data_IF_803430181561
#
_entry.id   IF_803430181561
#
_cell.length_a   1.000
_cell.length_b   1.000
_cell.length_c   1.000
_cell.angle_alpha   90.00
_cell.angle_beta   90.00
_cell.angle_gamma   90.00
#
_symmetry.space_group_name_H-M   'P 1'
#
loop_
_entity.id
_entity.type
_entity.pdbx_description
1 polymer ?
#
# COMPACT_ATOMS: atom_id res chain seq x y z
N UNK A 1 -23.52 -7.20 6.65
CA UNK A 1 -22.76 -6.85 5.99
C UNK A 1 -22.21 -5.33 5.62
N UNK A 2 -21.27 -4.68 6.83
CA UNK A 2 -20.80 -3.61 6.96
C UNK A 2 -20.62 -3.18 4.87
N UNK A 3 -21.42 -1.99 5.03
CA UNK A 3 -21.06 -1.20 3.56
C UNK A 3 -19.75 -0.55 3.42
N UNK A 4 -18.75 -0.82 2.43
CA UNK A 4 -17.26 -0.33 2.64
C UNK A 4 -17.22 1.00 2.49
N UNK A 5 -16.51 1.87 2.97
CA UNK A 5 -16.62 3.08 3.34
C UNK A 5 -16.46 3.86 1.81
N UNK A 6 -17.25 5.05 1.80
CA UNK A 6 -16.59 5.58 0.11
C UNK A 6 -15.37 6.32 0.55
N UNK A 7 -14.86 6.34 1.47
CA UNK A 7 -13.58 7.35 1.03
C UNK A 7 -12.25 5.95 1.92
N UNK A 8 -10.87 6.82 1.44
CA UNK A 8 -10.25 5.61 1.40
C UNK A 8 -9.39 6.49 3.09
N UNK A 9 -9.04 5.47 3.91
CA UNK A 9 -7.75 6.71 5.07
C UNK A 9 -6.58 6.53 4.19
N UNK A 10 -5.73 7.89 4.63
CA UNK A 10 -4.75 7.99 3.94
C UNK A 10 -3.79 8.07 4.95
N UNK A 11 -3.65 8.06 6.27
CA UNK A 11 -3.22 8.41 6.98
C UNK A 11 -3.73 9.41 8.58
N UNK A 12 -2.92 9.05 9.63
CA UNK A 12 -3.25 9.57 10.71
C UNK A 12 -2.01 10.77 11.53
N UNK A 13 -2.57 11.42 11.94
CA UNK A 13 -0.97 12.25 13.06
C UNK A 13 -1.84 12.64 14.53
N UNK A 14 -1.20 11.84 15.51
CA UNK A 14 -1.81 12.58 16.73
C UNK A 14 -0.79 14.05 17.33
N UNK A 15 -1.33 14.66 18.11
CA UNK A 15 0.09 15.56 18.98
C UNK A 15 0.76 14.45 19.45
N UNK A 16 2.01 14.99 20.40
CA UNK A 16 2.59 14.05 21.15
C UNK A 16 1.39 14.34 22.77
N UNK A 17 2.17 13.24 23.75
CA UNK A 17 1.89 13.31 25.23
C UNK A 17 1.80 14.65 25.79
N UNK A 18 3.02 15.28 25.56
CA UNK A 18 3.92 16.28 25.71
C UNK A 18 3.41 17.84 25.54
N UNK A 19 2.31 17.61 24.64
CA UNK A 19 1.44 18.90 23.84
C UNK A 19 1.14 19.39 24.62
N UNK A 20 0.90 20.38 25.33
CA UNK A 20 -0.03 21.38 25.81
C UNK A 20 -1.39 22.00 25.17
N UNK A 21 -1.29 21.64 23.73
CA UNK A 21 -2.73 21.62 23.02
C UNK A 21 -2.68 20.07 22.94
N UNK A 22 -4.32 19.19 23.05
CA UNK A 22 -4.90 18.48 22.78
C UNK A 22 -5.33 18.49 20.79
N UNK A 23 -4.51 17.63 20.04
CA UNK A 23 -5.68 17.86 18.90
C UNK A 23 -4.78 16.17 18.00
N UNK A 24 -5.98 15.93 17.13
CA UNK A 24 -5.04 14.39 16.08
C UNK A 24 -5.69 15.74 14.87
N UNK A 25 -5.08 15.00 13.76
CA UNK A 25 -5.37 15.20 11.89
C UNK A 25 -5.37 14.00 11.28
N UNK A 26 -6.73 13.56 10.77
CA UNK A 26 -7.23 12.44 10.02
C UNK A 26 -7.21 12.79 8.26
N UNK A 27 -6.52 11.79 7.22
CA UNK A 27 -6.26 12.39 6.27
C UNK A 27 -7.22 11.40 5.29
N UNK A 28 -7.82 11.53 4.46
CA UNK A 28 -8.63 11.17 4.00
C UNK A 28 -9.14 11.18 2.04
N UNK A 29 -9.58 10.03 1.37
CA UNK A 29 -9.53 10.28 0.15
C UNK A 29 -10.39 10.31 -0.25
N UNK A 30 -11.51 11.11 -1.03
CA UNK A 30 -13.10 10.73 -1.63
C UNK A 30 -12.96 11.02 -3.30
N UNK A 31 -13.02 10.19 -3.99
CA UNK A 31 -13.64 10.65 -5.44
C UNK A 31 -12.30 11.35 -6.00
N UNK A 32 -11.00 10.57 -5.22
CA UNK A 32 -9.60 11.48 -6.11
C UNK A 32 -9.34 12.82 -5.15
N UNK A 33 -10.28 13.46 -3.83
CA UNK A 33 -9.99 14.15 -3.41
C UNK A 33 -8.96 14.05 -2.38
N UNK A 34 -8.34 14.84 -1.62
CA UNK A 34 -7.41 14.82 -0.77
C UNK A 34 -8.41 15.53 0.47
N UNK A 35 -8.90 15.32 1.92
CA UNK A 35 -9.65 16.21 2.76
C UNK A 35 -8.69 15.52 4.11
N UNK A 36 -7.91 16.57 4.28
CA UNK A 36 -7.16 16.80 6.10
C UNK A 36 -8.00 17.18 7.23
N UNK A 37 -8.85 16.31 7.92
CA UNK A 37 -9.54 16.69 9.03
C UNK A 37 -8.95 17.07 10.56
N UNK A 38 -8.71 18.47 10.79
CA UNK A 38 -7.99 18.75 11.67
C UNK A 38 -8.91 18.55 12.87
N UNK A 39 -8.86 18.13 14.11
CA UNK A 39 -9.80 17.84 15.15
C UNK A 39 -8.87 18.48 17.04
N UNK A 40 -9.28 19.42 17.18
CA UNK A 40 -8.96 20.14 18.38
C UNK A 40 -10.03 20.65 19.17
N UNK A 41 -8.90 20.15 20.40
CA UNK A 41 -10.37 20.29 21.33
C UNK A 41 -10.26 21.44 22.42
N UNK A 42 -10.18 22.62 21.53
CA UNK A 42 -10.44 23.86 21.56
C UNK A 42 -11.50 24.27 20.76
N UNK A 43 -12.06 23.29 19.80
CA UNK A 43 -13.33 23.83 18.74
C UNK A 43 -14.40 22.64 19.44
N UNK A 44 -14.62 22.76 20.75
CA UNK A 44 -15.37 21.90 21.50
C UNK A 44 -16.17 23.13 22.49
N UNK A 45 -17.67 23.46 22.17
CA UNK A 45 -17.99 24.28 22.86
C UNK A 45 -18.82 23.83 23.41
N UNK A 46 -19.40 23.71 24.75
CA UNK A 46 -20.56 23.15 25.46
C UNK A 46 -20.94 21.22 25.41
N UNK A 47 -19.72 20.67 24.83
CA UNK A 47 -19.87 19.42 24.39
C UNK A 47 -18.97 18.15 25.38
N UNK A 48 -19.82 17.78 25.96
CA UNK A 48 -18.67 17.18 27.23
C UNK A 48 -18.73 15.34 26.69
N UNK A 49 -20.09 15.01 25.95
CA UNK A 49 -19.43 13.96 25.46
C UNK A 49 -18.70 13.17 24.09
N UNK A 50 -19.34 14.62 23.07
CA UNK A 50 -17.80 14.82 22.09
C UNK A 50 -16.47 14.74 22.46
N UNK A 51 -16.33 15.36 23.57
CA UNK A 51 -14.90 15.78 23.97
C UNK A 51 -14.24 14.47 24.92
N UNK A 52 -15.73 13.22 25.54
CA UNK A 52 -14.99 12.37 25.82
C UNK A 52 -14.23 11.13 24.71
N UNK A 53 -15.15 10.95 23.79
CA UNK A 53 -15.20 10.35 22.63
C UNK A 53 -13.58 10.91 22.08
N UNK A 54 -13.41 12.23 21.71
CA UNK A 54 -12.73 12.60 21.29
C UNK A 54 -11.25 12.08 22.27
N UNK A 55 -10.98 12.27 23.53
CA UNK A 55 -10.09 11.55 24.47
C UNK A 55 -9.80 10.63 24.34
N UNK A 56 -10.88 9.53 24.05
CA UNK A 56 -11.05 8.21 23.54
C UNK A 56 -9.88 7.72 22.30
N UNK A 57 -10.34 8.60 21.35
CA UNK A 57 -9.60 8.75 19.72
C UNK A 57 -8.62 9.07 20.29
N UNK A 58 -7.99 9.99 20.55
CA UNK A 58 -6.37 10.50 20.56
C UNK A 58 -5.45 9.80 21.15
N UNK A 59 -6.43 9.13 22.65
CA UNK A 59 -5.19 8.22 22.96
C UNK A 59 -5.46 7.01 22.40
N UNK A 60 -6.10 6.29 21.05
CA UNK A 60 -6.36 5.35 20.85
C UNK A 60 -4.99 5.60 19.56
N UNK A 61 -5.09 6.62 18.86
CA UNK A 61 -4.02 7.30 18.14
C UNK A 61 -2.61 7.25 18.25
N UNK A 62 -2.76 7.76 19.60
CA UNK A 62 -1.37 8.02 19.96
C UNK A 62 -0.23 6.45 20.40
N UNK A 63 -1.44 5.55 20.67
CA UNK A 63 -1.12 4.11 20.96
C UNK A 63 -0.70 3.64 19.37
N UNK A 64 -1.17 4.09 18.48
CA UNK A 64 -1.10 3.02 17.05
C UNK A 64 -0.14 3.37 16.32
N UNK A 65 0.08 5.01 16.54
CA UNK A 65 1.36 5.50 16.45
C UNK A 65 2.71 5.57 16.96
N UNK A 66 2.80 5.22 17.90
CA UNK A 66 3.94 4.46 18.53
C UNK A 66 4.34 2.44 18.75
N UNK A 67 3.12 2.16 17.67
CA UNK A 67 3.08 0.92 17.81
C UNK A 67 2.59 0.02 18.77
N UNK A 68 2.37 0.15 19.68
CA UNK A 68 1.74 -0.24 20.80
C UNK A 68 0.07 -0.99 20.24
N UNK A 69 -0.43 -0.87 19.72
CA UNK A 69 -1.84 -0.88 19.55
C UNK A 69 -2.31 -2.65 19.12
N UNK A 70 -1.23 -2.76 18.47
CA UNK A 70 -0.87 -4.15 17.26
C UNK A 70 -0.07 -5.71 18.40
N UNK A 71 -0.14 -5.00 19.43
CA UNK A 71 0.79 -5.96 20.53
C UNK A 71 -0.28 -7.10 20.78
N UNK A 72 -1.61 -6.92 20.85
CA UNK A 72 -2.67 -7.61 21.68
C UNK A 72 -3.67 -8.56 20.81
N UNK A 73 -3.61 -9.05 19.92
CA UNK A 73 -3.98 -9.70 19.28
C UNK A 73 -2.99 -11.50 19.12
N UNK A 74 -2.31 -11.81 19.89
CA UNK A 74 -2.72 -13.26 19.98
C UNK A 74 -3.84 -13.84 20.90
N UNK A 75 -4.51 -14.37 20.04
CA UNK A 75 -5.57 -15.49 20.74
C UNK A 75 -5.21 -16.00 21.59
N UNK A 76 -4.80 -15.67 23.19
CA UNK A 76 -4.74 -16.51 24.17
C UNK A 76 -6.44 -16.86 24.59
N UNK A 77 -6.44 -17.87 24.08
CA UNK A 77 -7.93 -18.55 25.15
C UNK A 77 -6.76 -19.51 26.09
N UNK A 78 -6.90 -18.39 27.35
CA UNK A 78 -6.80 -19.48 28.50
C UNK A 78 -6.98 -18.48 29.59
N UNK A 79 -8.35 -18.92 30.39
CA UNK A 79 -9.00 -18.56 31.46
C UNK A 79 -8.16 -18.43 32.78
N UNK A 80 -8.16 -16.94 33.47
CA UNK A 80 -8.03 -16.55 34.54
C UNK A 80 -6.98 -15.69 35.52
N UNK A 81 -7.51 -13.95 35.46
CA UNK A 81 -6.74 -13.25 36.13
C UNK A 81 -7.37 -11.86 36.10
N UNK A 82 -8.24 -11.39 37.27
CA UNK A 82 -8.52 -9.98 37.07
C UNK A 82 -7.55 -8.87 37.51
N UNK A 83 -8.04 -8.05 36.46
CA UNK A 83 -7.83 -6.93 37.06
C UNK A 83 -8.49 -5.64 36.66
N UNK A 84 -8.98 -5.20 37.31
CA UNK A 84 -10.42 -4.08 37.38
C UNK A 84 -10.10 -3.23 36.69
N UNK A 85 -10.41 -3.17 35.32
CA UNK A 85 -10.34 -1.74 34.91
C UNK A 85 -11.71 -0.89 35.44
N UNK A 86 -12.16 0.06 35.80
CA UNK A 86 -13.38 1.05 36.64
C UNK A 86 -14.10 0.96 35.15
N UNK A 87 -15.27 -0.25 35.51
CA UNK A 87 -16.47 -0.32 33.97
C UNK A 87 -17.05 1.13 34.75
N UNK A 88 -17.33 2.33 33.57
CA UNK A 88 -19.23 3.12 33.49
C UNK A 88 -19.06 4.15 32.21
N UNK A 89 -18.87 3.89 31.27
CA UNK A 89 -19.86 4.32 30.70
C UNK A 89 -19.88 3.27 28.94
N UNK A 90 -20.87 3.86 28.32
CA UNK A 90 -21.55 3.09 27.04
C UNK A 90 -20.00 3.10 26.48
N UNK A 91 -19.85 2.06 26.08
CA UNK A 91 -18.96 1.67 25.22
C UNK A 91 -18.80 1.86 23.51
N UNK A 92 -18.13 2.94 23.26
CA UNK A 92 -17.82 4.02 22.12
C UNK A 92 -17.30 2.52 21.46
N UNK A 93 -17.45 1.81 20.32
CA UNK A 93 -17.05 1.24 19.16
C UNK A 93 -15.47 1.83 18.63
N UNK A 94 -14.26 1.51 19.88
CA UNK A 94 -12.86 1.71 19.88
C UNK A 94 -12.45 1.35 19.08
N UNK A 95 -12.99 1.81 17.32
CA UNK A 95 -11.78 1.01 16.18
C UNK A 95 -11.15 2.44 15.47
N UNK A 96 -10.04 2.21 14.99
CA UNK A 96 -9.80 3.04 13.96
C UNK A 96 -11.01 3.08 12.78
N UNK A 97 -11.71 2.26 12.80
CA UNK A 97 -12.69 2.87 11.20
C UNK A 97 -13.78 3.72 11.94
N UNK A 98 -13.95 3.91 13.36
CA UNK A 98 -15.09 3.99 14.15
C UNK A 98 -14.53 6.01 14.44
N UNK A 99 -13.29 5.91 14.61
CA UNK A 99 -12.82 7.71 14.79
C UNK A 99 -12.93 7.91 13.40
N UNK A 100 -12.46 7.32 12.61
CA UNK A 100 -12.48 8.35 11.09
C UNK A 100 -14.09 8.58 10.77
N UNK A 101 -14.95 7.41 10.82
CA UNK A 101 -16.35 7.56 10.76
C UNK A 101 -17.12 8.77 11.38
N UNK A 102 -16.32 8.74 12.79
CA UNK A 102 -16.87 10.05 13.62
C UNK A 102 -16.61 11.24 12.91
N UNK A 103 -15.36 11.38 12.47
CA UNK A 103 -14.57 12.73 12.20
C UNK A 103 -14.80 12.83 10.65
N UNK A 104 -15.42 12.44 10.01
CA UNK A 104 -15.98 12.40 8.88
C UNK A 104 -17.08 12.61 8.17
N UNK A 105 -18.15 11.74 9.01
CA UNK A 105 -19.30 11.65 8.94
C UNK A 105 -19.84 13.45 8.48
N UNK A 106 -19.70 14.29 9.72
CA UNK A 106 -20.29 16.17 9.29
C UNK A 106 -20.13 16.32 7.79
N UNK A 107 -19.05 15.75 7.16
CA UNK A 107 -18.44 16.17 5.98
C UNK A 107 -18.75 15.77 4.85
N UNK A 108 -19.67 14.52 4.69
CA UNK A 108 -20.28 14.00 3.86
C UNK A 108 -21.00 14.98 2.58
N UNK A 109 -22.05 15.88 3.01
CA UNK A 109 -22.81 16.86 2.37
C UNK A 109 -21.52 17.69 1.23
N UNK A 110 -20.96 18.11 2.52
CA UNK A 110 -20.24 19.12 1.22
C UNK A 110 -18.65 18.47 0.79
N UNK A 111 -18.04 17.09 0.99
CA UNK A 111 -17.48 16.17 0.05
C UNK A 111 -18.41 15.38 -0.91
N UNK A 112 -19.71 15.52 -0.73
CA UNK A 112 -20.84 15.33 -2.41
C UNK A 112 -20.34 16.30 -3.17
N UNK A 113 -20.05 17.84 -2.82
CA UNK A 113 -20.52 18.94 -3.68
C UNK A 113 -18.88 19.25 -4.27
N UNK A 114 -17.65 18.99 -3.16
CA UNK A 114 -16.49 19.68 -3.73
C UNK A 114 -15.97 18.04 -4.58
N UNK A 115 -15.86 16.81 -4.17
CA UNK A 115 -15.80 15.70 -4.67
C UNK A 115 -16.60 15.04 -5.36
N UNK A 116 -17.35 15.17 -6.38
CA UNK A 116 -18.53 14.46 -6.84
C UNK A 116 -17.71 13.06 -7.37
N UNK A 117 -19.35 11.95 -7.40
CA UNK A 117 -18.44 10.95 -7.90
C UNK A 117 -18.26 11.11 -9.74
N UNK A 118 -17.34 10.35 -10.04
CA UNK A 118 -16.90 10.34 -11.27
C UNK A 118 -18.23 9.86 -12.33
N UNK A 119 -18.47 10.74 -13.53
CA UNK A 119 -19.51 10.73 -14.26
C UNK A 119 -19.12 9.50 -15.53
N UNK A 120 -19.88 8.36 -15.22
CA UNK A 120 -19.76 7.22 -15.96
C UNK A 120 -19.06 7.01 -17.62
N UNK A 121 -19.32 8.44 -18.06
CA UNK A 121 -18.57 8.46 -19.23
C UNK A 121 -17.33 9.10 -19.08
N UNK A 122 -16.82 9.22 -18.55
CA UNK A 122 -14.88 9.74 -18.18
C UNK A 122 -13.97 8.59 -17.98
N UNK A 123 -13.33 8.05 -19.32
CA UNK A 123 -11.81 7.58 -18.69
C UNK A 123 -11.68 8.44 -17.69
N UNK A 124 -11.22 7.31 -17.01
CA UNK A 124 -10.11 8.06 -15.43
C UNK A 124 -8.99 7.75 -15.89
N UNK A 125 -7.97 8.71 -15.91
CA UNK A 125 -6.41 8.34 -16.06
C UNK A 125 -5.49 8.23 -14.45
N UNK A 126 -4.50 8.17 -14.79
CA UNK A 126 -3.19 8.46 -13.63
C UNK A 126 -3.17 9.61 -13.01
N UNK A 127 -3.08 10.76 -14.69
CA UNK A 127 -3.20 12.15 -13.91
C UNK A 127 -4.36 12.29 -13.37
N UNK A 128 -5.31 12.01 -13.47
CA UNK A 128 -6.60 12.41 -12.90
C UNK A 128 -6.46 11.99 -11.37
N UNK A 129 -6.45 10.77 -11.25
CA UNK A 129 -6.28 9.56 -10.22
C UNK A 129 -4.97 10.51 -9.18
N UNK A 130 -4.32 11.01 -9.52
CA UNK A 130 -2.82 11.61 -8.30
C UNK A 130 -2.82 13.26 -8.51
N UNK A 131 -3.66 14.25 -9.54
CA UNK A 131 -4.04 14.82 -9.38
C UNK A 131 -4.87 16.24 -8.52
N UNK A 132 -5.13 15.36 -7.39
CA UNK A 132 -6.12 15.39 -6.52
C UNK A 132 -5.62 16.80 -5.74
N UNK A 133 -6.80 17.53 -5.54
CA UNK A 133 -6.86 18.84 -4.98
C UNK A 133 -6.53 18.47 -3.28
N UNK A 134 -6.08 19.17 -2.70
CA UNK A 134 -6.33 19.27 -1.34
C UNK A 134 -6.79 19.97 -0.37
N UNK A 135 -7.89 19.57 0.38
CA UNK A 135 -8.74 20.33 1.37
C UNK A 135 -8.37 20.56 2.61
N UNK A 136 -8.17 21.40 3.22
CA UNK A 136 -8.32 20.95 4.57
C UNK A 136 -9.25 21.95 5.19
N UNK A 137 -10.05 20.92 6.46
CA UNK A 137 -11.02 22.07 7.24
C UNK A 137 -11.19 21.06 9.06
N UNK A 138 -11.30 22.19 10.21
CA UNK A 138 -11.35 21.56 11.35
C UNK A 138 -12.79 21.29 11.59
N UNK A 139 -12.93 20.00 12.24
CA UNK A 139 -14.10 19.26 13.05
C UNK A 139 -14.76 19.74 14.28
N UNK A 140 -15.81 20.45 14.36
CA UNK A 140 -15.82 21.44 15.61
C UNK A 140 -17.22 20.71 16.75
N UNK A 141 -17.98 21.03 17.84
CA UNK A 141 -18.14 20.69 18.41
C UNK A 141 -19.13 21.71 19.03
N UNK A 142 -20.56 21.54 18.66
CA UNK A 142 -21.18 22.71 20.12
C UNK A 142 -22.61 22.13 20.37
N UNK A 143 -23.05 22.85 20.95
CA UNK A 143 -23.97 21.86 22.19
C UNK A 143 -23.97 20.25 22.07
N UNK A 144 -22.69 19.37 22.18
CA UNK A 144 -22.60 17.69 21.73
C UNK A 144 -22.85 17.73 20.69
N UNK A 145 -23.46 18.96 19.12
CA UNK A 145 -23.36 18.12 17.88
C UNK A 145 -22.23 18.36 17.06
N UNK A 146 -21.72 17.63 16.17
CA UNK A 146 -20.44 17.46 15.19
C UNK A 146 -20.99 18.55 14.12
N UNK A 147 -19.65 19.07 13.86
CA UNK A 147 -20.06 20.20 12.94
C UNK A 147 -18.84 20.06 11.64
N UNK A 148 -18.88 19.99 10.63
CA UNK A 148 -17.94 20.19 9.72
C UNK A 148 -17.64 22.15 9.96
N UNK A 149 -16.22 22.11 10.07
CA UNK A 149 -15.44 23.25 9.76
C UNK A 149 -15.63 24.38 8.37
N UNK A 150 -15.44 25.20 8.10
CA UNK A 150 -15.03 26.11 6.73
C UNK A 150 -13.95 25.07 5.84
N UNK A 151 -13.97 24.62 4.94
CA UNK A 151 -13.53 23.89 3.84
C UNK A 151 -12.50 24.65 3.19
N UNK A 152 -11.09 24.76 3.40
CA UNK A 152 -10.23 25.51 2.59
C UNK A 152 -9.39 24.77 1.32
N UNK A 153 -9.24 25.51 0.70
CA UNK A 153 -8.33 24.30 -0.67
C UNK A 153 -6.59 24.92 0.17
N UNK A 154 -6.18 24.15 -0.31
CA UNK A 154 -4.78 24.20 0.45
C UNK A 154 -3.99 24.51 -0.82
N UNK A 155 -3.43 25.30 -1.17
CA UNK A 155 -2.71 25.70 -2.34
C UNK A 155 -1.64 24.96 -1.88
N UNK A 156 -1.10 23.95 -3.09
CA UNK A 156 0.19 23.33 -2.33
C UNK A 156 1.46 24.29 -2.57
N UNK A 157 1.21 24.37 -1.02
CA UNK A 157 2.14 24.89 -0.48
C UNK A 157 3.27 23.86 -0.28
N UNK A 158 4.07 24.08 -1.00
CA UNK A 158 5.80 23.48 -0.93
C UNK A 158 5.69 21.81 -1.48
N UNK A 159 5.56 21.00 -2.73
CA UNK A 159 6.89 20.92 -3.40
C UNK A 159 8.10 21.51 -2.90
N UNK A 160 8.62 20.90 -2.15
CA UNK A 160 9.68 21.16 -1.11
C UNK A 160 10.67 21.15 -2.83
N UNK A 161 11.16 22.35 -2.54
CA UNK A 161 12.28 22.86 -3.66
C UNK A 161 12.95 21.58 -4.13
N UNK A 162 12.30 20.60 -5.12
CA UNK A 162 13.05 19.61 -5.77
C UNK A 162 14.67 19.84 -5.53
N UNK A 163 15.39 18.96 -5.00
CA UNK A 163 16.90 18.60 -5.83
C UNK A 163 16.34 17.70 -6.03
N UNK A 164 16.47 17.93 -7.59
CA UNK A 164 16.56 17.12 -8.70
C UNK A 164 17.12 15.78 -8.37
N UNK A 165 16.18 14.95 -8.17
CA UNK A 165 16.90 13.40 -8.01
C UNK A 165 17.44 12.76 -9.35
N UNK A 166 18.76 12.33 -9.13
CA UNK A 166 19.51 12.20 -10.29
C UNK A 166 19.16 11.51 -11.26
N UNK A 167 18.67 12.83 -12.57
CA UNK A 167 18.08 11.82 -13.48
C UNK A 167 18.55 10.76 -14.46
N UNK A 168 17.97 9.06 -13.52
CA UNK A 168 18.44 8.18 -14.17
C UNK A 168 17.74 7.84 -15.41
N UNK A 169 18.99 7.45 -16.49
CA UNK A 169 18.43 7.35 -17.80
C UNK A 169 18.08 5.46 -17.49
N UNK A 170 17.18 5.67 -17.99
CA UNK A 170 16.35 4.45 -19.23
C UNK A 170 16.28 4.05 -20.60
N UNK A 171 16.31 3.03 -21.14
CA UNK A 171 15.81 3.09 -22.38
C UNK A 171 14.19 2.30 -22.79
N UNK A 172 13.30 2.36 -21.78
CA UNK A 172 12.36 1.98 -22.03
C UNK A 172 11.67 3.21 -22.79
N UNK A 173 10.26 2.85 -22.90
CA UNK A 173 9.02 3.71 -23.27
C UNK A 173 8.82 4.34 -22.27
N UNK A 174 8.69 6.11 -22.31
CA UNK A 174 8.01 7.07 -21.04
C UNK A 174 6.66 7.36 -21.82
N UNK A 175 5.94 7.34 -20.74
CA UNK A 175 4.35 7.60 -21.26
C UNK A 175 3.46 8.34 -20.09
N UNK A 176 3.05 9.50 -20.69
CA UNK A 176 2.69 10.63 -19.40
C UNK A 176 1.12 9.93 -19.05
N UNK A 177 1.26 10.45 -17.79
CA UNK A 177 0.18 9.83 -16.83
C UNK A 177 -1.11 10.19 -17.28
N UNK A 178 -1.51 11.54 -18.45
CA UNK A 178 -2.66 11.36 -18.63
C UNK A 178 -3.42 10.63 -20.17
N UNK A 179 -2.05 9.57 -20.64
CA UNK A 179 -2.19 8.87 -21.65
C UNK A 179 -2.49 7.59 -21.21
N UNK A 180 -2.43 7.27 -19.70
CA UNK A 180 -2.59 6.21 -18.82
C UNK A 180 -4.30 5.42 -18.16
N UNK A 181 -4.81 5.24 -19.09
CA UNK A 181 -6.39 5.10 -18.07
C UNK A 181 -6.58 4.17 -16.94
N UNK A 182 -7.03 4.18 -15.89
CA UNK A 182 -6.98 3.42 -14.69
C UNK A 182 -8.44 2.50 -15.16
N UNK A 183 -8.37 1.29 -15.36
CA UNK A 183 -8.91 -0.16 -15.12
C UNK A 183 -9.65 -0.44 -14.29
N UNK A 184 -11.38 -0.44 -13.37
CA UNK A 184 -11.18 -0.95 -12.27
C UNK A 184 -13.35 -1.70 -12.82
N UNK A 185 -13.38 -3.30 -11.97
CA UNK A 185 -14.21 -3.52 -12.38
C UNK A 185 -15.30 -2.85 -11.16
N UNK A 186 -15.50 -1.93 -10.33
CA UNK A 186 -16.10 -1.26 -9.61
C UNK A 186 -15.43 0.21 -9.78
N UNK A 187 -16.65 1.26 -10.74
CA UNK A 187 -16.80 2.40 -11.32
C UNK A 187 -16.59 3.36 -9.57
N UNK A 188 -17.51 3.05 -8.36
CA UNK A 188 -17.22 3.51 -7.28
C UNK A 188 -16.27 3.95 -6.85
N UNK A 189 -15.19 3.04 -6.72
CA UNK A 189 -14.44 2.92 -6.18
C UNK A 189 -12.63 3.28 -6.71
N UNK A 190 -12.85 3.37 -8.45
CA UNK A 190 -11.65 3.64 -8.72
C UNK A 190 -11.30 4.61 -8.88
N UNK A 191 -11.12 6.09 -7.70
CA UNK A 191 -10.49 6.73 -7.40
C UNK A 191 -9.91 6.84 -6.44
N UNK A 192 -10.24 5.64 -5.36
CA UNK A 192 -10.32 4.94 -3.83
C UNK A 192 -9.29 3.75 -3.88
N UNK A 193 -9.26 2.69 -5.09
CA UNK A 193 -8.45 1.94 -4.73
C UNK A 193 -7.05 1.79 -5.51
N UNK A 194 -6.11 1.73 -5.26
CA UNK A 194 -4.79 1.69 -5.66
C UNK A 194 -5.03 1.50 -7.34
N UNK A 195 -4.47 1.99 -8.24
CA UNK A 195 -4.85 1.94 -9.60
C UNK A 195 -3.86 1.31 -10.24
N UNK A 196 -3.59 -0.18 -9.89
CA UNK A 196 -3.06 -1.43 -9.99
C UNK A 196 -3.34 -1.92 -11.77
N UNK A 197 -4.77 -1.54 -12.30
CA UNK A 197 -4.70 -2.26 -13.69
C UNK A 197 -4.96 -1.32 -14.61
N UNK A 198 -3.89 -0.93 -15.63
CA UNK A 198 -4.39 0.18 -16.23
C UNK A 198 -4.76 -0.13 -17.59
N UNK A 199 -4.80 0.75 -18.70
CA UNK A 199 -4.69 0.88 -19.86
C UNK A 199 -3.96 2.12 -20.84
N UNK A 200 -3.04 1.38 -21.16
CA UNK A 200 -2.01 2.89 -22.79
C UNK A 200 -2.28 2.05 -24.19
N UNK A 201 -2.44 2.80 -24.92
CA UNK A 201 -1.69 2.53 -26.55
C UNK A 201 -3.08 1.22 -26.89
N UNK A 202 -4.07 0.66 -25.92
CA UNK A 202 -5.15 -0.36 -26.41
C UNK A 202 -4.56 -1.70 -25.39
N UNK A 203 -3.46 -1.99 -24.89
CA UNK A 203 -3.39 -3.07 -24.18
C UNK A 203 -2.98 -2.81 -22.72
N UNK A 204 -4.05 -3.63 -21.89
CA UNK A 204 -4.08 -3.43 -20.32
C UNK A 204 -2.60 -4.08 -19.94
N UNK A 205 -2.13 -3.32 -18.72
CA UNK A 205 -0.79 -3.65 -18.00
C UNK A 205 -1.25 -3.50 -16.45
N UNK A 206 -0.31 -3.56 -16.20
CA UNK A 206 0.39 -3.56 -14.33
C UNK A 206 0.72 -2.58 -14.18
N UNK A 207 -0.09 -1.53 -13.38
CA UNK A 207 0.50 -0.26 -12.93
C UNK A 207 1.64 -0.41 -11.30
N UNK A 208 2.66 -0.11 -10.72
CA UNK A 208 3.26 0.09 -9.76
C UNK A 208 3.54 1.54 -9.83
N UNK A 209 3.03 1.83 -8.74
CA UNK A 209 3.25 2.92 -8.29
C UNK A 209 4.40 3.51 -7.52
N UNK A 210 5.17 4.39 -7.77
CA UNK A 210 6.41 4.62 -6.78
C UNK A 210 5.69 6.02 -5.48
N UNK A 211 6.23 5.18 -4.16
CA UNK A 211 5.73 5.95 -3.52
C UNK A 211 6.68 7.44 -3.14
N UNK A 212 7.52 7.77 -3.52
CA UNK A 212 8.22 9.03 -4.16
C UNK A 212 8.76 9.29 -5.48
N UNK A 213 8.36 10.70 -5.50
CA UNK A 213 8.84 11.62 -7.09
C UNK A 213 10.65 10.86 -7.15
N UNK A 214 11.24 10.74 -6.25
CA UNK A 214 12.33 10.35 -5.74
C UNK A 214 13.08 9.26 -5.52
N UNK A 215 12.11 8.04 -5.92
CA UNK A 215 12.42 6.73 -5.62
C UNK A 215 13.45 6.06 -6.20
N UNK A 216 14.60 6.43 -5.43
CA UNK A 216 15.75 5.37 -5.85
C UNK A 216 15.17 3.97 -6.03
N UNK A 217 14.63 3.16 -5.25
CA UNK A 217 14.36 1.70 -4.90
C UNK A 217 13.14 1.94 -6.28
N UNK A 218 12.07 2.50 -6.99
CA UNK A 218 11.66 2.32 -8.18
C UNK A 218 12.66 2.30 -9.58
N UNK A 219 13.76 3.49 -9.07
CA UNK A 219 14.86 3.77 -10.23
C UNK A 219 15.46 2.25 -10.44
N UNK A 220 15.93 1.67 -8.94
CA UNK A 220 16.54 0.14 -9.15
C UNK A 220 15.88 -0.51 -9.82
N UNK A 221 14.80 -0.92 -9.45
CA UNK A 221 13.35 -1.93 -9.92
C UNK A 221 13.48 -1.57 -11.61
N UNK A 222 13.17 -0.39 -12.32
CA UNK A 222 13.11 -0.30 -13.43
C UNK A 222 14.13 -0.93 -14.16
N UNK A 223 15.97 0.20 -13.36
CA UNK A 223 16.93 -0.83 -14.72
C UNK A 223 17.32 -1.92 -14.45
N UNK A 224 16.72 -2.93 -13.20
CA UNK A 224 17.05 -4.13 -13.25
C UNK A 224 16.10 -4.93 -14.08
N UNK A 225 14.94 -4.35 -14.65
CA UNK A 225 13.59 -5.11 -15.56
C UNK A 225 14.33 -4.89 -16.39
N UNK A 226 14.90 -4.12 -16.89
CA UNK A 226 15.57 -3.08 -18.32
C UNK A 226 16.84 -3.84 -18.38
N UNK A 227 17.44 -4.71 -17.84
CA UNK A 227 18.56 -5.34 -17.56
C UNK A 227 18.32 -6.90 -17.81
N UNK A 228 17.05 -6.81 -17.19
CA UNK A 228 16.07 -8.62 -17.63
C UNK A 228 15.52 -8.33 -19.31
N UNK A 229 15.08 -7.62 -19.41
CA UNK A 229 14.56 -7.30 -20.82
C UNK A 229 15.44 -7.42 -21.86
N UNK A 230 16.74 -7.08 -21.30
CA UNK A 230 18.40 -6.77 -22.65
C UNK A 230 18.81 -7.98 -22.36
N UNK A 231 18.88 -9.01 -21.56
CA UNK A 231 20.03 -10.36 -21.65
C UNK A 231 19.58 -11.13 -22.54
N UNK A 232 18.00 -11.32 -23.44
CA UNK A 232 17.35 -12.09 -24.37
C UNK A 232 17.20 -13.99 -23.85
N UNK A 233 16.63 -13.69 -22.61
CA UNK A 233 16.55 -15.04 -22.06
C UNK A 233 15.40 -16.10 -23.01
N UNK A 234 15.61 -17.05 -22.90
CA UNK A 234 14.49 -18.11 -23.33
C UNK A 234 13.34 -17.92 -22.65
N UNK A 235 12.30 -17.55 -23.12
CA UNK A 235 11.35 -17.34 -22.91
C UNK A 235 10.18 -18.23 -21.49
N UNK A 236 10.76 -19.49 -22.03
CA UNK A 236 10.75 -21.04 -20.73
C UNK A 236 11.38 -21.00 -19.49
N UNK A 237 12.45 -20.22 -19.72
CA UNK A 237 13.31 -20.44 -19.04
C UNK A 237 13.00 -19.21 -17.89
N UNK A 238 12.80 -17.60 -18.05
CA UNK A 238 12.72 -16.57 -17.36
C UNK A 238 10.89 -15.94 -17.09
N UNK A 239 10.40 -16.88 -16.00
CA UNK A 239 9.03 -16.86 -15.60
C UNK A 239 8.79 -15.06 -14.62
N UNK A 240 9.57 -13.94 -15.12
CA UNK A 240 9.00 -12.70 -14.73
C UNK A 240 8.04 -11.61 -15.39
N UNK A 241 7.32 -10.72 -14.84
CA UNK A 241 6.97 -9.81 -15.81
C UNK A 241 7.74 -9.07 -16.06
N UNK A 242 7.39 -8.41 -17.22
CA UNK A 242 8.46 -7.97 -18.29
C UNK A 242 7.97 -6.09 -18.32
N UNK A 243 9.02 -5.38 -18.54
CA UNK A 243 8.74 -4.12 -18.15
C UNK A 243 8.17 -3.35 -20.09
N UNK A 244 7.13 -3.09 -19.44
CA UNK A 244 6.62 -2.09 -20.82
C UNK A 244 6.55 -0.81 -20.88
N UNK A 245 7.13 -0.02 -19.94
CA UNK A 245 7.63 1.51 -19.97
C UNK A 245 7.53 1.90 -17.96
N UNK A 246 7.72 3.33 -18.03
CA UNK A 246 7.73 4.05 -16.80
C UNK A 246 6.53 5.27 -17.19
N UNK A 247 5.84 5.48 -16.10
CA UNK A 247 4.97 6.75 -16.10
C UNK A 247 5.30 7.93 -15.75
N UNK A 248 5.72 8.86 -16.25
CA UNK A 248 5.90 10.45 -15.54
C UNK A 248 4.61 11.29 -15.88
N UNK A 249 4.71 12.16 -14.73
CA UNK A 249 3.75 13.16 -14.59
C UNK A 249 3.84 14.66 -15.51
N UNK A 250 2.98 15.30 -15.45
CA UNK A 250 2.90 16.89 -16.04
C UNK A 250 4.43 17.48 -15.66
N UNK A 251 5.08 17.69 -15.04
CA UNK A 251 6.36 17.74 -14.40
C UNK A 251 7.53 16.99 -14.38
N UNK A 252 7.53 15.55 -15.19
CA UNK A 252 8.57 15.33 -15.78
C UNK A 252 9.38 14.24 -14.46
N UNK A 253 8.70 13.27 -13.44
CA UNK A 253 8.73 12.81 -12.52
C UNK A 253 8.26 11.70 -13.00
N UNK A 254 8.83 10.60 -12.42
CA UNK A 254 8.97 9.30 -12.60
C UNK A 254 7.64 8.99 -11.24
N UNK A 255 6.48 8.63 -11.65
CA UNK A 255 5.16 8.18 -10.51
C UNK A 255 5.34 6.54 -10.46
N UNK A 256 5.92 5.81 -11.52
CA UNK A 256 6.26 4.19 -11.41
C UNK A 256 5.88 3.74 -12.87
N UNK A 257 5.67 2.04 -12.38
CA UNK A 257 6.27 1.56 -13.95
C UNK A 257 4.99 0.92 -14.50
N UNK A 258 5.00 0.33 -16.00
CA UNK A 258 4.31 -0.52 -16.55
C UNK A 258 4.94 -2.00 -16.43
N UNK A 259 4.08 -2.87 -16.11
CA UNK A 259 4.23 -4.41 -16.42
C UNK A 259 3.17 -4.88 -17.20
N UNK A 260 3.79 -6.19 -17.77
CA UNK A 260 2.64 -7.01 -18.18
C UNK A 260 2.35 -7.88 -17.32
N UNK A 261 0.59 -7.69 -17.79
CA UNK A 261 -0.36 -8.38 -16.69
C UNK A 261 -0.07 -10.27 -16.43
N UNK A 262 0.30 -10.12 -14.80
CA UNK A 262 0.18 -12.00 -14.75
C UNK A 262 -0.75 -12.29 -14.63
N UNK A 263 -2.03 -13.44 -14.75
CA UNK A 263 -3.01 -13.23 -14.20
C UNK A 263 -2.50 -14.37 -12.94
N UNK A 264 -2.65 -13.51 -11.72
CA UNK A 264 -2.40 -13.82 -10.51
C UNK A 264 -3.18 -14.76 -9.93
N UNK A 265 -3.73 -15.84 -9.58
CA UNK A 265 -4.44 -16.74 -8.60
C UNK A 265 -3.78 -15.91 -7.07
N UNK A 266 -2.82 -16.58 -6.95
CA UNK A 266 -2.38 -15.67 -5.33
C UNK A 266 -0.61 -15.52 -5.11
N UNK A 267 0.06 -15.14 -4.03
CA UNK A 267 1.07 -15.21 -3.58
C UNK A 267 1.76 -16.83 -3.37
N UNK A 268 2.93 -17.03 -3.38
CA UNK A 268 3.13 -18.43 -3.26
C UNK A 268 3.07 -19.28 -1.97
N UNK A 269 3.45 -17.74 -1.11
CA UNK A 269 3.47 -17.86 0.39
C UNK A 269 1.68 -17.99 0.49
N UNK A 270 0.75 -17.93 0.43
CA UNK A 270 -0.81 -17.39 0.05
C UNK A 270 -1.32 -18.43 0.41
N UNK A 271 -0.57 -19.08 -1.08
CA UNK A 271 -0.24 -20.63 -1.60
C UNK A 271 -0.97 -21.54 -0.47
N UNK A 272 0.80 -21.70 -0.10
CA UNK A 272 1.15 -22.40 0.59
C UNK A 272 0.75 -23.04 2.49
N UNK A 273 -0.37 -20.99 2.69
CA UNK A 273 -0.59 -21.32 4.26
C UNK A 273 -2.07 -21.46 4.28
N UNK A 274 -2.94 -20.93 2.84
CA UNK A 274 -4.21 -20.72 2.88
C UNK A 274 -4.69 -21.90 2.27
N UNK A 275 -4.35 -22.59 1.31
CA UNK A 275 -4.89 -24.00 0.75
C UNK A 275 -4.50 -25.12 0.75
N UNK A 276 -5.53 -25.84 1.40
CA UNK A 276 -4.58 -27.10 1.59
C UNK A 276 -3.74 -28.35 1.06
N UNK A 277 -3.23 -29.06 1.34
CA UNK A 277 -1.64 -29.84 1.29
C UNK A 277 -2.02 -29.35 -0.60
N UNK A 278 -1.53 -29.04 -0.98
CA UNK A 278 -1.20 -29.10 -2.99
C UNK A 278 -0.33 -30.47 -3.00
N UNK A 279 -0.26 -31.16 -3.90
CA UNK A 279 0.39 -32.68 -4.46
C UNK A 279 1.82 -32.04 -4.58
N UNK A 280 2.20 -33.22 -4.06
CA UNK A 280 4.15 -32.98 -4.41
C UNK A 280 4.45 -32.51 -5.65
N UNK A 281 3.40 -33.23 -6.62
CA UNK A 281 3.54 -32.26 -8.12
C UNK A 281 3.73 -31.11 -8.05
N UNK A 282 2.60 -30.56 -8.14
CA UNK A 282 2.71 -28.65 -7.89
C UNK A 282 3.68 -27.91 -7.18
N UNK A 283 3.92 -28.44 -6.24
CA UNK A 283 5.58 -28.25 -5.33
C UNK A 283 6.52 -28.38 -6.02
N UNK A 284 6.55 -29.15 -6.54
CA UNK A 284 7.98 -29.69 -7.46
C UNK A 284 7.83 -28.71 -8.70
N UNK A 285 7.42 -28.52 -8.77
CA UNK A 285 6.98 -27.34 -10.59
C UNK A 285 7.28 -26.17 -9.59
N UNK A 286 7.10 -25.81 -8.62
CA UNK A 286 6.83 -23.89 -7.94
C UNK A 286 8.06 -23.90 -7.93
N UNK A 287 8.92 -24.83 -6.97
CA UNK A 287 9.86 -24.58 -6.76
C UNK A 287 11.52 -24.79 -8.28
N UNK A 288 10.74 -25.98 -9.20
CA UNK A 288 11.43 -25.88 -10.37
C UNK A 288 12.07 -24.54 -11.13
N UNK A 289 10.26 -23.95 -11.24
CA UNK A 289 10.05 -22.57 -11.68
C UNK A 289 10.91 -21.52 -10.82
N UNK A 290 10.65 -21.95 -9.56
CA UNK A 290 11.28 -20.16 -9.10
C UNK A 290 13.00 -20.67 -9.40
N UNK A 291 13.43 -21.84 -8.85
CA UNK A 291 15.27 -21.89 -8.91
C UNK A 291 15.58 -21.64 -10.39
N UNK A 292 14.69 -22.35 -11.68
CA UNK A 292 15.62 -22.25 -12.82
C UNK A 292 15.66 -20.32 -13.44
N UNK A 293 14.60 -19.66 -12.70
CA UNK A 293 14.40 -18.21 -13.50
C UNK A 293 15.60 -17.82 -12.34
N UNK A 294 15.64 -17.77 -10.95
CA UNK A 294 16.88 -17.03 -10.40
C UNK A 294 18.27 -17.58 -10.73
N UNK A 295 18.59 -19.04 -11.29
CA UNK A 295 19.82 -19.07 -11.64
C UNK A 295 20.04 -18.58 -13.33
N UNK A 296 18.64 -18.20 -13.97
CA UNK A 296 18.81 -17.51 -15.16
C UNK A 296 18.90 -15.86 -15.05
N UNK A 297 18.85 -15.70 -13.89
CA UNK A 297 18.98 -14.39 -13.64
C UNK A 297 20.77 -13.89 -13.17
N UNK A 298 20.78 -15.18 -12.12
CA UNK A 298 22.78 -15.24 -11.73
C UNK A 298 23.35 -15.32 -13.86
N UNK A 299 23.04 -16.24 -14.10
CA UNK A 299 23.72 -16.92 -15.04
C UNK A 299 24.17 -15.26 -16.05
N UNK A 300 23.28 -14.38 -15.80
CA UNK A 300 23.23 -12.51 -16.72
C UNK A 300 23.50 -11.91 -15.77
N UNK A 301 24.23 -12.28 -14.47
CA UNK A 301 24.52 -11.26 -13.89
C UNK A 301 23.59 -10.41 -12.88
N UNK A 302 22.20 -10.29 -12.77
CA UNK A 302 21.29 -9.80 -12.28
C UNK A 302 20.93 -10.37 -11.01
N UNK A 303 20.80 -9.46 -9.94
CA UNK A 303 20.39 -9.88 -8.96
C UNK A 303 18.76 -9.69 -8.52
N UNK A 304 18.42 -10.65 -8.17
CA UNK A 304 17.08 -10.73 -7.83
C UNK A 304 16.53 -9.49 -6.31
N UNK A 305 17.35 -9.69 -5.44
CA UNK A 305 17.55 -8.89 -4.20
C UNK A 305 16.53 -9.06 -3.23
N UNK A 306 14.98 -9.27 -3.03
CA UNK A 306 14.46 -9.95 -2.29
C UNK A 306 13.77 -10.98 -1.65
N UNK A 307 14.85 -11.71 -2.36
CA UNK A 307 13.79 -13.27 -2.12
C UNK A 307 13.05 -14.11 -1.35
N UNK A 308 11.81 -14.07 -1.48
CA UNK A 308 10.96 -14.47 -0.55
C UNK A 308 9.59 -15.09 -1.35
N UNK A 309 8.63 -15.85 -0.68
CA UNK A 309 7.81 -16.12 -1.24
C UNK A 309 6.68 -15.76 -1.47
N UNK A 310 6.07 -14.34 -0.78
CA UNK A 310 5.43 -13.20 -0.67
C UNK A 310 5.60 -12.63 -2.14
N UNK A 311 6.93 -12.69 -2.62
CA UNK A 311 7.58 -12.01 -3.77
C UNK A 311 7.58 -13.06 -5.12
N UNK A 312 7.07 -14.51 -5.00
CA UNK A 312 6.85 -15.03 -6.17
C UNK A 312 5.10 -15.01 -6.41
N UNK A 313 4.17 -14.64 -7.45
CA UNK A 313 3.65 -15.15 -7.79
C UNK A 313 3.12 -16.16 -7.92
N UNK A 314 2.02 -16.98 -7.91
CA UNK A 314 1.25 -18.06 -8.59
C UNK A 314 -0.24 -17.69 -9.60
N UNK A 315 0.25 -18.32 -10.63
CA UNK A 315 -1.13 -17.47 -11.09
C UNK A 315 -2.02 -18.72 -11.65
N UNK A 316 -3.15 -18.52 -12.73
CA UNK A 316 -4.71 -19.35 -12.68
C UNK A 316 -3.91 -20.60 -12.99
N UNK A 317 -2.81 -21.16 -14.05
CA UNK A 317 -2.34 -22.15 -14.36
C UNK A 317 -1.48 -23.00 -13.48
N UNK A 318 -1.34 -22.49 -12.32
CA UNK A 318 -0.79 -23.28 -11.47
C UNK A 318 1.32 -22.87 -11.15
N UNK A 319 1.58 -21.80 -11.84
CA UNK A 319 2.95 -21.55 -12.67
C UNK A 319 3.34 -20.48 -11.47
N UNK A 320 4.67 -20.50 -11.05
CA UNK A 320 5.29 -19.63 -10.66
C UNK A 320 5.81 -18.58 -11.03
N UNK A 321 6.20 -17.80 -11.01
CA UNK A 321 6.65 -16.44 -11.19
C UNK A 321 7.09 -15.55 -10.32
N UNK A 322 8.71 -15.12 -10.71
CA UNK A 322 9.06 -14.26 -9.87
C UNK A 322 8.93 -12.93 -9.97
N UNK A 323 9.09 -12.07 -9.24
CA UNK A 323 8.19 -10.61 -9.27
C UNK A 323 9.30 -9.95 -8.11
N UNK A 324 9.00 -8.16 -8.64
CA UNK A 324 9.78 -7.86 -7.74
C UNK A 324 11.06 -7.45 -6.64
N UNK A 325 11.57 -6.72 -7.93
CA UNK A 325 13.14 -6.37 -8.19
C UNK A 325 13.42 -4.83 -7.44
N UNK A 326 12.49 -4.56 -6.88
CA UNK A 326 13.15 -3.66 -5.69
C UNK A 326 13.99 -3.55 -5.01
N UNK A 327 14.36 -4.22 -4.35
CA UNK A 327 15.91 -5.05 -3.09
C UNK A 327 15.02 -4.90 -2.11
N UNK A 328 15.90 -5.00 -1.34
CA UNK A 328 15.44 -4.57 0.22
C UNK A 328 15.67 -6.45 1.25
N UNK A 329 15.13 -5.94 2.43
CA UNK A 329 15.16 -6.81 3.71
C UNK A 329 14.19 -7.33 4.36
N UNK A 330 13.93 -8.60 4.00
CA UNK A 330 12.80 -8.92 4.76
C UNK A 330 13.20 -10.21 5.60
N UNK A 331 12.71 -10.03 7.05
CA UNK A 331 13.55 -11.09 8.09
C UNK A 331 12.65 -12.25 8.05
N UNK A 332 13.93 -13.41 8.56
CA UNK A 332 13.65 -14.65 8.32
C UNK A 332 13.98 -14.80 6.99
N UNK A 333 13.96 -14.48 6.06
CA UNK A 333 14.54 -14.76 4.70
C UNK A 333 15.60 -14.81 4.35
N UNK A 334 16.06 -13.50 4.19
CA UNK A 334 17.55 -13.33 3.92
C UNK A 334 18.34 -12.56 5.29
N UNK A 335 19.47 -12.96 5.12
CA UNK A 335 20.44 -12.25 6.34
C UNK A 335 20.62 -10.95 5.65
N UNK A 336 20.97 -10.64 6.63
CA UNK A 336 20.74 -8.59 6.74
C UNK A 336 21.69 -8.47 5.85
N UNK A 337 23.15 -9.05 5.92
CA UNK A 337 24.88 -9.12 5.67
C UNK A 337 24.95 -9.17 4.02
N UNK A 338 23.62 -10.04 3.47
CA UNK A 338 23.70 -10.88 2.48
C UNK A 338 22.48 -10.23 1.45
N UNK A 339 21.81 -9.53 1.82
CA UNK A 339 20.19 -8.23 1.44
C UNK A 339 21.23 -7.78 0.14
N UNK A 340 20.48 -8.15 -1.14
CA UNK A 340 20.72 -7.40 -2.33
C UNK A 340 22.12 -7.81 -3.38
N UNK A 341 21.89 -9.46 -2.78
CA UNK A 341 23.50 -10.18 -3.57
C UNK A 341 22.90 -11.47 -4.02
N UNK A 342 23.80 -11.77 -5.04
CA UNK A 342 23.65 -13.45 -5.65
C UNK A 342 23.22 -14.47 -4.20
N UNK A 343 24.62 -14.52 -3.15
CA UNK A 343 24.53 -15.22 -1.79
C UNK A 343 23.24 -15.11 -1.13
N UNK A 344 22.49 -13.65 -0.92
CA UNK A 344 21.32 -13.26 -0.08
C UNK A 344 20.23 -14.03 -1.31
N UNK A 345 20.20 -14.07 -2.67
CA UNK A 345 18.94 -14.76 -3.16
C UNK A 345 19.12 -16.19 -3.53
N UNK A 346 19.93 -16.93 -2.94
CA UNK A 346 20.27 -18.00 -2.63
C UNK A 346 20.22 -18.75 -1.56
N UNK A 347 19.90 -17.58 -0.78
CA UNK A 347 20.27 -18.04 0.88
C UNK A 347 18.56 -17.89 0.61
N UNK A 348 17.40 -17.00 0.45
CA UNK A 348 16.26 -16.69 0.32
C UNK A 348 15.82 -18.08 -0.52
N UNK A 349 15.91 -18.54 -1.81
CA UNK A 349 15.64 -19.03 -2.81
C UNK A 349 15.31 -20.93 -2.01
N UNK A 350 16.69 -21.18 -1.02
CA UNK A 350 16.69 -22.24 -0.06
C UNK A 350 15.56 -21.72 1.04
N UNK A 351 15.14 -20.86 1.66
CA UNK A 351 13.93 -20.69 2.31
C UNK A 351 12.96 -20.69 2.03
N UNK A 352 12.85 -20.30 0.42
CA UNK A 352 11.29 -20.56 -0.49
C UNK A 352 11.27 -22.14 -0.12
N UNK A 353 11.98 -23.12 -0.96
CA UNK A 353 12.20 -23.88 -0.78
C UNK A 353 11.60 -25.22 0.16
N UNK A 354 12.49 -25.01 1.65
CA UNK A 354 11.97 -25.55 2.99
C UNK A 354 10.57 -25.12 3.19
N UNK A 355 9.80 -23.78 2.74
CA UNK A 355 8.68 -23.41 2.79
C UNK A 355 7.59 -23.75 2.27
N UNK A 356 7.78 -24.12 1.24
CA UNK A 356 7.35 -24.91 -0.25
C UNK A 356 7.04 -26.53 0.79
N UNK A 357 7.96 -26.99 1.26
CA UNK A 357 8.20 -28.14 1.17
C UNK A 357 7.16 -28.53 2.70
N UNK A 358 7.64 -27.48 3.57
CA UNK A 358 7.53 -27.97 5.45
C UNK A 358 5.87 -26.87 5.41
N UNK A 359 5.41 -26.06 5.11
CA UNK A 359 4.69 -25.34 5.30
C UNK A 359 4.79 -23.91 6.34
N UNK A 360 5.88 -24.42 6.69
CA UNK A 360 6.77 -23.43 8.34
C UNK A 360 7.76 -22.28 7.64
N UNK A 361 6.98 -20.76 7.84
CA UNK A 361 8.10 -20.35 8.25
C UNK A 361 9.16 -20.04 8.43
N UNK A 362 10.13 -19.28 7.63
CA UNK A 362 11.80 -19.61 8.32
C UNK A 362 11.70 -18.68 9.63
N UNK A 363 12.72 -19.13 10.36
CA UNK A 363 12.76 -18.74 11.68
C UNK A 363 13.70 -17.35 11.73
N UNK A 364 13.24 -16.84 11.93
CA UNK A 364 14.00 -15.30 12.13
C UNK A 364 15.20 -15.78 12.50
N UNK A 365 16.43 -15.23 11.67
CA UNK A 365 18.03 -15.41 11.68
C UNK A 365 18.79 -14.18 12.09
N UNK A 366 19.19 -14.33 13.35
CA UNK A 366 19.73 -13.66 14.49
C UNK A 366 21.73 -13.30 13.62
#
# INVERSE_FOLDING_TARGET
MSRRPHYQRCGHTPCNRDEDKRWFMLEVKMHGRNLTINVCQEEFHNSPTRLDEFTQYLEMLQLDSEGEWLSNEEEDDDVHGGGEFPMQCPRLDLSLDGCYEWAIRPFFPLLEEIAPPPSDAATITLQQFFSGEYFEAGLKAVDDILHPGVIHVRDNMDNVVGNAGTLWKTTCPTFQAREVEVLSNDPTYILIDEPTNVRVQGKELFFKAFQDPDDSIGAHEVLTLEKISNASFNPQEMRTSRLYGIVEDEKSHVIGLLLHYIQVDDTLYDKVIGLGPFGSYVKDRWKRQVMGTVEALHRAGIVWGDAKASNVLVDTAADAWVVDFEGGQTEGWVGRDKAGTIEGDLQGLRAIIDFVDTGREPAIMA
#
